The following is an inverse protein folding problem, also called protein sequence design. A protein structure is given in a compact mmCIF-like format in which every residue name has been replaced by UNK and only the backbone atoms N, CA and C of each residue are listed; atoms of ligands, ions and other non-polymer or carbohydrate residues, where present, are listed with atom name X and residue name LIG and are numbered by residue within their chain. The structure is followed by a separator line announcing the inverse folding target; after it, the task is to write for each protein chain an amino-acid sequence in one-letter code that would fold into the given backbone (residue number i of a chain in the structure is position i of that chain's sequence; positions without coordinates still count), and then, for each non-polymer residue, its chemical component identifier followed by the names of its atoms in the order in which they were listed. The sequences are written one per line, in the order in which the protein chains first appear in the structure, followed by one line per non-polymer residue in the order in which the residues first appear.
data_IF_923059722821
#
_entry.id   IF_923059722821
#
_cell.length_a   1.000
_cell.length_b   1.000
_cell.length_c   1.000
_cell.angle_alpha   90.00
_cell.angle_beta   90.00
_cell.angle_gamma   90.00
#
_symmetry.space_group_name_H-M   'P 1'
#
loop_
_entity.id
_entity.type
_entity.pdbx_description
1 polymer ?
#
# COMPACT_ATOMS: atom_id res chain seq x y z
N UNK A 1 -15.34 4.88 -4.53
CA UNK A 1 -14.89 3.40 -4.46
C UNK A 1 -14.35 2.89 -4.99
N UNK A 2 -12.78 2.87 -4.15
CA UNK A 2 -12.17 1.93 -5.11
C UNK A 2 -10.92 1.50 -3.92
N UNK A 3 -10.26 2.69 -3.19
CA UNK A 3 -9.78 2.25 -1.69
C UNK A 3 -10.66 0.70 -0.60
N UNK A 4 -11.40 1.19 -0.74
CA UNK A 4 -12.34 0.45 0.13
C UNK A 4 -12.19 -1.12 -0.55
N UNK A 5 -12.40 -0.88 -1.63
CA UNK A 5 -12.04 -2.26 -1.98
C UNK A 5 -10.73 -3.04 -2.21
N UNK A 6 -9.79 -2.45 -2.51
CA UNK A 6 -8.87 -2.71 -2.08
C UNK A 6 -8.01 -3.32 -0.51
N UNK A 7 -8.55 -2.14 -0.03
CA UNK A 7 -7.87 -2.84 1.82
C UNK A 7 -8.64 -3.91 1.87
N UNK A 8 -10.26 -4.09 1.85
CA UNK A 8 -10.99 -5.51 1.47
C UNK A 8 -10.10 -6.42 1.03
N UNK A 9 -9.46 -6.46 -0.04
CA UNK A 9 -8.68 -7.56 -0.96
C UNK A 9 -7.49 -7.22 -0.09
N UNK A 10 -6.81 -6.38 0.38
CA UNK A 10 -5.43 -6.83 1.26
C UNK A 10 -5.71 -7.23 2.61
N UNK A 11 -6.94 -6.94 3.07
CA UNK A 11 -7.38 -8.12 4.16
C UNK A 11 -7.11 -9.64 4.03
N UNK A 12 -7.92 -9.82 3.03
CA UNK A 12 -8.32 -11.05 2.42
C UNK A 12 -6.87 -11.89 2.28
N UNK A 13 -5.77 -11.01 1.54
CA UNK A 13 -4.57 -11.28 1.38
C UNK A 13 -3.62 -11.38 2.09
N UNK A 14 -3.78 -11.20 3.45
CA UNK A 14 -3.58 -11.29 5.03
C UNK A 14 -2.15 -10.27 4.93
N UNK A 15 -1.89 -9.23 4.04
CA UNK A 15 -1.46 -8.24 4.32
C UNK A 15 -1.54 -6.85 5.19
N UNK A 16 -3.19 -6.39 5.27
CA UNK A 16 -3.31 -5.56 5.92
C UNK A 16 -4.46 -6.46 7.00
N UNK A 17 -4.63 -5.80 7.92
CA UNK A 17 -5.56 -6.15 9.09
C UNK A 17 -6.28 -4.68 9.31
N UNK A 18 -7.42 -5.58 9.85
CA UNK A 18 -8.49 -4.36 9.68
C UNK A 18 -9.15 -4.52 11.73
N UNK A 19 -9.47 -3.30 12.45
CA UNK A 19 -9.81 -3.24 13.14
C UNK A 19 -10.53 -2.49 13.44
N UNK A 20 -12.12 -2.47 13.94
CA UNK A 20 -13.39 -1.94 14.42
C UNK A 20 -13.13 -1.51 16.21
N UNK A 21 -13.62 -0.32 16.21
CA UNK A 21 -13.44 0.44 17.62
C UNK A 21 -15.24 1.27 17.73
N UNK A 22 -15.96 0.75 18.59
CA UNK A 22 -17.37 1.22 18.55
C UNK A 22 -18.21 0.33 18.35
N UNK A 23 -19.26 -0.05 18.97
CA UNK A 23 -20.44 -0.67 18.59
C UNK A 23 -21.61 0.32 18.33
N UNK A 24 -21.48 1.33 18.59
CA UNK A 24 -22.27 2.75 18.22
C UNK A 24 -21.49 3.94 17.74
N UNK A 25 -22.20 4.93 16.87
CA UNK A 25 -21.52 5.83 15.95
C UNK A 25 -21.01 7.37 17.18
N UNK A 26 -19.77 7.67 17.14
CA UNK A 26 -19.51 7.35 15.94
C UNK A 26 -18.38 5.45 15.71
N UNK A 27 -18.15 5.47 14.70
CA UNK A 27 -17.49 4.11 14.52
C UNK A 27 -15.98 4.35 13.97
N UNK A 28 -14.98 3.73 14.53
CA UNK A 28 -13.76 3.77 14.11
C UNK A 28 -12.82 3.21 12.95
N UNK A 29 -12.50 2.99 12.26
CA UNK A 29 -11.68 1.73 11.65
C UNK A 29 -10.38 1.93 11.67
N UNK A 30 -9.08 1.40 12.18
CA UNK A 30 -8.24 1.32 11.86
C UNK A 30 -7.31 0.15 10.89
N UNK A 31 -7.00 0.59 10.12
CA UNK A 31 -5.94 -0.96 9.14
C UNK A 31 -4.51 -0.93 9.37
N UNK A 32 -4.20 -1.80 9.60
CA UNK A 32 -2.34 -1.67 9.80
C UNK A 32 -1.77 -2.80 8.92
N UNK A 33 -0.21 -3.01 8.82
CA UNK A 33 0.38 -4.04 8.04
C UNK A 33 -0.18 -5.22 9.09
N UNK A 34 -0.16 -6.33 8.74
CA UNK A 34 0.63 -7.51 9.13
C UNK A 34 1.77 -7.46 9.28
N UNK A 35 2.22 -8.44 10.19
CA UNK A 35 3.78 -9.05 9.76
C UNK A 35 3.98 -9.76 8.57
N UNK A 36 3.39 -10.35 8.11
CA UNK A 36 3.30 -10.91 6.85
C UNK A 36 3.30 -9.36 5.53
N UNK A 37 2.15 -8.54 6.00
CA UNK A 37 2.63 -7.53 5.18
C UNK A 37 3.63 -6.54 5.16
N UNK A 38 4.45 -6.32 6.64
CA UNK A 38 5.68 -5.88 6.66
C UNK A 38 7.02 -6.82 5.91
N UNK A 39 7.03 -7.84 5.76
CA UNK A 39 8.10 -8.45 5.29
C UNK A 39 8.11 -7.97 3.18
N UNK A 40 7.01 -7.81 2.78
CA UNK A 40 6.88 -7.07 1.28
C UNK A 40 7.90 -6.30 0.98
N UNK A 41 7.54 -4.99 2.43
CA UNK A 41 8.32 -4.04 2.06
C UNK A 41 9.62 -4.06 1.44
N UNK A 42 10.46 -4.80 1.70
CA UNK A 42 12.13 -5.33 0.81
C UNK A 42 11.92 -5.27 -0.41
N UNK A 43 10.26 -6.14 -1.03
CA UNK A 43 10.08 -6.76 -1.70
C UNK A 43 9.54 -4.93 -2.78
N UNK A 44 9.25 -4.66 -2.47
CA UNK A 44 8.41 -3.24 -2.40
C UNK A 44 9.53 -2.30 -2.84
N UNK A 45 10.59 -2.01 -1.98
CA UNK A 45 11.94 -1.52 -2.26
C UNK A 45 12.24 -1.72 -3.24
N UNK A 46 12.75 -2.94 -3.30
CA UNK A 46 13.64 -3.90 -4.80
C UNK A 46 13.07 -3.36 -5.75
N UNK A 47 11.88 -3.54 -6.29
CA UNK A 47 10.52 -3.23 -7.19
C UNK A 47 11.07 -1.07 -7.85
N UNK A 48 10.82 -0.47 -6.61
CA UNK A 48 11.13 1.23 -6.56
C UNK A 48 12.49 1.15 -6.76
N UNK A 49 13.64 0.85 -6.22
CA UNK A 49 14.58 1.11 -6.51
C UNK A 49 15.50 0.85 -7.77
N UNK A 50 14.80 -0.52 -8.71
CA UNK A 50 14.96 -0.76 -9.91
C UNK A 50 14.14 -0.21 -11.04
N UNK A 51 13.02 0.81 -10.79
CA UNK A 51 12.26 1.49 -11.33
C UNK A 51 13.10 2.64 -11.68
N UNK A 52 13.78 3.21 -10.13
CA UNK A 52 14.45 4.83 -10.74
C UNK A 52 15.77 4.48 -11.27
N UNK A 53 16.41 3.32 -11.02
CA UNK A 53 17.73 3.17 -12.12
C UNK A 53 17.28 2.97 -13.52
N UNK A 54 16.02 2.80 -13.79
CA UNK A 54 15.58 2.43 -15.49
C UNK A 54 15.07 4.03 -15.28
N UNK A 55 14.37 4.87 -14.51
CA UNK A 55 14.53 6.31 -14.74
C UNK A 55 15.43 7.15 -15.16
N UNK A 56 16.54 6.62 -14.21
CA UNK A 56 17.64 7.47 -14.52
C UNK A 56 18.84 7.36 -15.33
N UNK A 57 18.34 6.18 -15.93
CA UNK A 57 19.16 5.84 -17.19
C UNK A 57 18.69 6.06 -18.59
N UNK A 58 17.21 6.21 -18.63
CA UNK A 58 16.55 6.03 -19.84
C UNK A 58 15.38 7.03 -19.80
N UNK A 59 15.19 7.43 -18.75
CA UNK A 59 13.94 8.07 -18.28
C UNK A 59 14.15 9.80 -19.29
N UNK A 60 13.07 10.43 -19.39
CA UNK A 60 13.31 11.84 -19.89
C UNK A 60 12.36 12.20 -19.07
N UNK A 61 13.00 13.88 -18.15
CA UNK A 61 11.60 14.41 -17.01
C UNK A 61 10.78 15.12 -18.45
N UNK A 62 10.25 15.39 -18.69
CA UNK A 62 8.83 15.96 -19.40
C UNK A 62 8.90 17.05 -18.64
N UNK A 63 9.77 18.37 -18.95
CA UNK A 63 9.08 19.94 -18.43
C UNK A 63 7.57 19.90 -18.79
N UNK A 64 6.63 19.95 -18.24
CA UNK A 64 5.14 20.20 -18.68
C UNK A 64 5.32 21.58 -18.63
N UNK A 65 5.19 22.36 -19.55
CA UNK A 65 5.01 23.53 -20.02
C UNK A 65 3.83 23.81 -20.08
#
# INVERSE_FOLDING_TARGET
MILSVQLKQLEKDGLVSRKVYGKKSPIKVVYNLTNFGKSFIHVLDTITNCGNEIVEERGEFIDVV
#
